data_IF_917096542204
#
_entry.id   IF_917096542204
#
_cell.length_a   1.000
_cell.length_b   1.000
_cell.length_c   1.000
_cell.angle_alpha   90.00
_cell.angle_beta   90.00
_cell.angle_gamma   90.00
#
_symmetry.space_group_name_H-M   'P 1'
#
loop_
_entity.id
_entity.type
_entity.pdbx_description
1 polymer ?
#
# COMPACT_ATOMS: atom_id res chain seq x y z
N UNK A 1 18.80 -11.75 23.82
CA UNK A 1 18.08 -11.26 23.60
C UNK A 1 18.46 -9.59 23.84
N UNK A 2 19.25 -9.39 22.76
CA UNK A 2 20.39 -7.76 23.32
C UNK A 2 18.95 -6.34 23.09
N UNK A 3 19.35 -5.49 23.46
CA UNK A 3 18.21 -4.35 23.74
C UNK A 3 18.71 -3.80 21.84
N UNK A 4 19.71 -4.03 21.61
CA UNK A 4 19.44 -3.38 20.16
C UNK A 4 18.46 -4.35 19.07
N UNK A 5 18.39 -5.69 19.39
CA UNK A 5 17.55 -6.61 18.54
C UNK A 5 15.85 -6.18 19.01
N UNK A 6 15.63 -5.55 20.35
CA UNK A 6 14.43 -5.17 20.71
C UNK A 6 14.12 -3.63 19.66
N UNK A 7 15.03 -2.90 19.51
CA UNK A 7 15.30 -1.09 19.30
C UNK A 7 14.94 -1.87 18.01
N UNK A 8 15.77 -2.85 17.05
CA UNK A 8 15.31 -3.16 15.68
C UNK A 8 13.74 -3.51 15.24
N UNK A 9 13.40 -4.47 16.29
CA UNK A 9 12.07 -4.80 16.10
C UNK A 9 11.12 -3.92 16.24
N UNK A 10 11.20 -2.72 17.31
CA UNK A 10 10.13 -1.54 17.43
C UNK A 10 10.14 -1.01 16.56
N UNK A 11 11.54 -0.59 15.83
CA UNK A 11 11.71 0.18 14.20
C UNK A 11 10.78 -0.59 13.54
N UNK A 12 10.92 -1.68 13.41
CA UNK A 12 10.12 -2.53 11.82
C UNK A 12 8.70 -2.43 12.14
N UNK A 13 8.13 -2.74 13.28
CA UNK A 13 7.01 -2.52 13.91
C UNK A 13 6.29 -1.19 13.39
N UNK A 14 6.85 -0.21 13.79
CA UNK A 14 6.30 1.43 13.58
C UNK A 14 6.03 1.20 11.93
N UNK A 15 7.70 0.88 11.32
CA UNK A 15 7.67 1.07 9.77
C UNK A 15 6.91 0.26 9.13
N UNK A 16 6.09 -1.15 9.58
CA UNK A 16 4.96 -1.83 8.88
C UNK A 16 3.74 -0.99 9.26
N UNK A 17 3.56 -0.34 10.25
CA UNK A 17 2.29 0.32 10.44
C UNK A 17 2.28 1.59 9.82
N UNK A 18 3.51 2.09 9.84
CA UNK A 18 3.40 3.41 8.67
C UNK A 18 2.77 3.20 7.70
N UNK A 19 3.81 1.68 6.70
CA UNK A 19 3.25 1.67 5.43
C UNK A 19 1.59 1.16 4.77
N UNK A 20 1.09 0.38 5.89
CA UNK A 20 -0.09 -0.44 6.19
C UNK A 20 -0.88 0.92 6.04
N UNK A 21 -0.77 1.76 6.78
CA UNK A 21 -1.61 3.41 6.43
C UNK A 21 -1.40 3.89 5.82
N UNK A 22 0.10 4.51 5.24
CA UNK A 22 0.45 4.72 3.82
C UNK A 22 -0.33 4.21 2.40
N UNK A 23 -0.42 2.85 2.64
CA UNK A 23 -1.30 1.80 1.20
C UNK A 23 -2.63 2.25 1.28
N UNK A 24 -3.32 2.54 2.63
CA UNK A 24 -5.12 2.42 2.79
C UNK A 24 -5.02 3.82 2.57
N UNK A 25 -4.14 4.79 2.61
CA UNK A 25 -4.28 5.98 2.26
C UNK A 25 -4.56 6.41 1.08
N UNK A 26 -3.76 5.75 -0.13
CA UNK A 26 -3.14 6.15 -1.61
C UNK A 26 -4.34 5.02 -2.12
N UNK A 27 -4.88 4.04 -1.20
CA UNK A 27 -5.94 3.43 -2.27
C UNK A 27 -7.53 4.07 -2.12
N UNK A 28 -7.24 4.48 -0.97
CA UNK A 28 -8.68 5.29 -0.87
C UNK A 28 -8.76 6.72 -1.63
N UNK A 29 -7.06 6.83 -2.00
CA UNK A 29 -7.54 8.38 -2.79
C UNK A 29 -7.78 7.90 -4.20
N UNK A 30 -7.04 6.72 -4.65
CA UNK A 30 -7.31 6.12 -6.56
C UNK A 30 -8.58 6.09 -6.15
N UNK A 31 -9.43 5.39 -5.46
CA UNK A 31 -10.93 5.19 -5.86
C UNK A 31 -11.78 6.24 -5.54
N UNK A 32 -11.36 7.55 -4.75
CA UNK A 32 -12.08 9.11 -4.96
C UNK A 32 -11.87 9.42 -6.08
N UNK A 33 -10.76 9.16 -6.59
CA UNK A 33 -10.52 9.96 -8.20
C UNK A 33 -11.05 8.98 -9.12
N UNK A 34 -11.76 7.77 -8.82
CA UNK A 34 -11.87 7.18 -9.60
C UNK A 34 -11.39 6.16 -10.50
N UNK A 35 -10.16 6.15 -10.39
CA UNK A 35 -9.06 5.34 -10.87
C UNK A 35 -9.03 3.89 -10.62
N UNK A 36 -9.26 3.63 -9.55
CA UNK A 36 -9.64 1.99 -9.50
C UNK A 36 -10.82 1.69 -8.77
N UNK A 37 -11.39 0.81 -8.36
CA UNK A 37 -13.00 0.71 -7.84
C UNK A 37 -12.86 -0.22 -6.77
N UNK A 38 -11.75 -0.79 -6.34
CA UNK A 38 -11.21 -1.19 -4.75
C UNK A 38 -9.72 -1.73 -4.59
N UNK A 39 -9.55 -1.91 -3.60
CA UNK A 39 -8.10 -2.17 -2.82
C UNK A 39 -8.35 -3.12 -1.83
N UNK A 40 -7.17 -3.74 -1.07
CA UNK A 40 -7.52 -4.85 -0.16
C UNK A 40 -5.76 -5.74 -0.22
N UNK A 41 -6.22 -6.23 1.41
CA UNK A 41 -4.76 -7.12 1.48
C UNK A 41 -5.40 -8.28 2.20
N UNK A 42 -4.72 -9.59 1.06
CA UNK A 42 -5.12 -10.49 1.07
C UNK A 42 -3.95 -12.00 1.10
N UNK A 43 -3.86 -12.73 2.03
CA UNK A 43 -2.89 -13.79 1.77
C UNK A 43 -1.27 -13.21 1.54
N UNK A 44 -0.67 -12.07 2.12
CA UNK A 44 0.44 -12.14 1.99
C UNK A 44 0.70 -10.81 0.73
N UNK A 45 -0.64 -10.55 -0.23
CA UNK A 45 -0.79 -10.02 -1.43
C UNK A 45 -1.39 -8.55 -1.13
N UNK A 46 -0.82 -7.34 -1.70
CA UNK A 46 -1.92 -6.70 -2.05
C UNK A 46 -2.95 -6.28 -3.34
N UNK A 47 -4.39 -6.13 -3.15
CA UNK A 47 -5.39 -6.21 -4.64
C UNK A 47 -5.67 -5.18 -4.79
N UNK A 48 -5.30 -4.74 -6.25
CA UNK A 48 -6.23 -3.31 -6.84
C UNK A 48 -6.89 -3.86 -7.75
N UNK A 49 -8.22 -3.60 -7.79
CA UNK A 49 -9.49 -3.96 -9.11
C UNK A 49 -9.54 -2.75 -9.72
N UNK A 50 -9.10 -2.61 -10.91
CA UNK A 50 -8.83 -1.64 -12.23
C UNK A 50 -9.29 -2.07 -13.08
N UNK A 51 -10.35 -1.28 -13.60
CA UNK A 51 -10.79 -1.50 -15.40
C UNK A 51 -11.22 -3.34 -15.17
N UNK A 52 -12.18 -3.50 -13.59
CA UNK A 52 -12.52 -5.44 -14.05
C UNK A 52 -11.03 -6.15 -13.84
N UNK A 53 -10.03 -5.61 -13.65
CA UNK A 53 -8.65 -6.56 -13.67
C UNK A 53 -8.10 -6.28 -12.13
N UNK A 54 -7.39 -7.81 -11.81
CA UNK A 54 -7.25 -7.98 -10.86
C UNK A 54 -5.76 -8.04 -10.56
N UNK A 55 -5.14 -7.08 -10.01
CA UNK A 55 -3.50 -6.72 -9.73
C UNK A 55 -3.12 -7.48 -8.64
N UNK A 56 -2.14 -8.39 -8.56
CA UNK A 56 -1.81 -8.60 -7.25
C UNK A 56 -0.46 -8.52 -7.42
N UNK A 57 0.15 -7.78 -6.18
CA UNK A 57 1.42 -7.26 -5.80
C UNK A 57 2.12 -7.51 -4.06
N UNK A 58 3.28 -7.04 -3.98
CA UNK A 58 3.38 -7.00 -2.69
C UNK A 58 3.13 -5.42 -2.47
N UNK A 59 3.18 -5.21 -0.68
CA UNK A 59 2.92 -3.85 -0.49
C UNK A 59 3.32 -2.84 -1.11
N UNK A 60 4.83 -3.18 -1.17
CA UNK A 60 5.86 -2.12 -1.76
C UNK A 60 5.56 -1.58 -3.02
N UNK A 61 5.52 -2.86 -4.09
CA UNK A 61 4.61 -2.38 -5.04
C UNK A 61 3.44 -1.70 -5.50
N UNK A 62 2.40 -2.00 -4.86
CA UNK A 62 1.17 -1.56 -4.47
C UNK A 62 1.35 0.01 -4.30
N UNK A 63 1.98 0.01 -3.38
CA UNK A 63 2.39 2.10 -2.92
C UNK A 63 2.73 2.39 -4.11
N UNK A 64 4.05 2.33 -4.87
CA UNK A 64 4.48 2.46 -5.58
C UNK A 64 3.34 2.94 -7.06
N UNK A 65 2.86 1.68 -7.01
CA UNK A 65 2.10 2.08 -8.19
C UNK A 65 0.61 2.85 -8.21
N UNK A 66 -0.05 2.87 -6.77
CA UNK A 66 -0.90 4.03 -6.30
C UNK A 66 -0.15 5.23 -6.50
N UNK A 67 0.69 5.52 -5.81
CA UNK A 67 1.45 6.77 -5.35
C UNK A 67 1.72 7.73 -7.65
N UNK A 68 1.79 6.72 -8.92
CA UNK A 68 2.17 6.89 -9.61
C UNK A 68 0.71 7.22 -10.39
N UNK A 69 0.05 6.29 -10.23
CA UNK A 69 -1.55 6.21 -10.71
C UNK A 69 -2.57 7.56 -10.46
N UNK A 70 -2.08 7.77 -9.33
CA UNK A 70 -2.54 9.21 -8.54
C UNK A 70 -1.45 10.15 -9.32
N UNK A 71 -0.60 10.23 -9.28
CA UNK A 71 0.24 11.63 -10.31
C UNK A 71 0.14 11.62 -11.93
N UNK A 72 -0.19 10.48 -12.17
CA UNK A 72 -0.55 10.84 -13.91
C UNK A 72 -1.99 11.96 -13.90
N UNK A 73 -2.84 11.74 -12.68
CA UNK A 73 -3.91 12.85 -12.81
C UNK A 73 -3.92 13.94 -12.57
N UNK A 74 -2.61 14.46 -11.91
CA UNK A 74 -2.06 15.69 -11.01
C UNK A 74 -1.31 16.43 -12.07
N UNK A 75 -1.33 15.95 -13.21
CA UNK A 75 -0.52 16.97 -14.51
C UNK A 75 -1.54 17.23 -15.68
#
# INVERSE_FOLDING_TARGET
MDEEERLRQRLNQEIESFSINKLTQLGNQAISLGLIIGHGYHGGKYEILRQGQVLLMSPEKAQTYLENLIKEIGH
#
